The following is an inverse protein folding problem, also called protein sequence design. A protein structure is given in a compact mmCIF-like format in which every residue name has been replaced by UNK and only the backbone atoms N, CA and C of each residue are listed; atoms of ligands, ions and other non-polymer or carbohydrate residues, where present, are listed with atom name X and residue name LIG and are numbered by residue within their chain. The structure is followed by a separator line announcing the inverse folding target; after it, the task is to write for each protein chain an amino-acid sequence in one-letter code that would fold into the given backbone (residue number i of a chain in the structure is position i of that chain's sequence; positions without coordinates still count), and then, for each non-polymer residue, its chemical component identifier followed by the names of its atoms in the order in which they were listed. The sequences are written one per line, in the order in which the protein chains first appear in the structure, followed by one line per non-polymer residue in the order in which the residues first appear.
data_IF_716783528278
#
_entry.id   IF_716783528278
#
_cell.length_a   1.000
_cell.length_b   1.000
_cell.length_c   1.000
_cell.angle_alpha   90.00
_cell.angle_beta   90.00
_cell.angle_gamma   90.00
#
_symmetry.space_group_name_H-M   'P 1'
#
loop_
_entity.id
_entity.type
_entity.pdbx_description
1 polymer ?
#
# COMPACT_ATOMS: atom_id res chain seq x y z
N UNK A 1 31.77 -15.19 5.35
CA UNK A 1 31.24 -14.46 5.14
C UNK A 1 30.40 -14.36 3.68
N UNK A 2 29.07 -14.36 3.65
CA UNK A 2 28.00 -14.62 3.07
C UNK A 2 28.46 -14.21 1.72
N UNK A 3 28.26 -15.10 0.28
CA UNK A 3 28.14 -14.55 -1.09
C UNK A 3 27.30 -13.54 -1.73
N UNK A 4 27.70 -12.82 -2.21
CA UNK A 4 26.86 -11.48 -2.38
C UNK A 4 26.06 -11.64 -3.98
N UNK A 5 25.22 -11.60 -4.63
CA UNK A 5 24.91 -11.68 -5.96
C UNK A 5 23.91 -10.32 -6.56
N UNK A 6 23.97 -9.85 -7.41
CA UNK A 6 23.12 -8.30 -7.93
C UNK A 6 22.33 -8.96 -8.83
N UNK A 7 20.76 -8.49 -8.90
CA UNK A 7 19.84 -9.29 -10.27
C UNK A 7 18.77 -7.92 -10.56
N UNK A 8 18.62 -8.05 -11.56
CA UNK A 8 17.65 -7.30 -12.04
C UNK A 8 16.43 -8.14 -12.36
N UNK A 9 15.39 -7.78 -11.39
CA UNK A 9 13.93 -8.62 -11.27
C UNK A 9 13.97 -9.49 -12.59
N UNK A 10 14.13 -9.24 -13.74
CA UNK A 10 13.79 -9.81 -15.27
C UNK A 10 14.79 -10.41 -15.40
N UNK A 11 16.05 -11.18 -14.49
CA UNK A 11 17.43 -11.52 -15.14
C UNK A 11 17.40 -12.80 -14.02
N UNK A 12 17.61 -13.75 -14.57
CA UNK A 12 18.26 -14.79 -13.62
C UNK A 12 19.80 -15.01 -13.64
N UNK A 13 20.41 -14.11 -14.60
CA UNK A 13 22.11 -13.90 -14.62
C UNK A 13 22.14 -12.50 -13.87
N UNK A 14 23.52 -12.68 -12.59
CA UNK A 14 23.67 -12.09 -11.68
C UNK A 14 24.47 -10.91 -13.15
N UNK A 15 24.40 -9.55 -12.12
CA UNK A 15 24.83 -8.19 -12.77
C UNK A 15 26.03 -7.67 -11.79
N UNK A 16 27.11 -7.46 -12.44
CA UNK A 16 28.36 -6.74 -11.78
C UNK A 16 28.92 -6.06 -12.14
N UNK A 17 30.26 -5.41 -11.87
CA UNK A 17 30.84 -4.02 -12.58
C UNK A 17 31.41 -4.16 -13.95
N UNK A 18 31.45 -5.54 -14.78
CA UNK A 18 31.44 -5.92 -16.04
C UNK A 18 30.52 -5.25 -16.73
N UNK A 19 29.19 -5.43 -16.03
CA UNK A 19 27.95 -5.63 -16.97
C UNK A 19 27.78 -4.20 -17.42
N UNK A 20 26.82 -3.87 -18.91
CA UNK A 20 26.83 -2.82 -19.36
C UNK A 20 25.47 -2.04 -18.02
N UNK A 21 25.13 -2.43 -17.77
CA UNK A 21 24.19 -1.76 -16.87
C UNK A 21 24.60 -1.05 -15.61
N UNK A 22 26.13 -1.49 -14.73
CA UNK A 22 26.29 -1.41 -13.63
C UNK A 22 26.37 0.21 -13.86
N UNK A 23 27.17 1.16 -14.81
CA UNK A 23 27.60 2.84 -14.82
C UNK A 23 26.36 3.30 -15.10
N UNK A 24 25.16 2.80 -15.57
CA UNK A 24 23.97 3.53 -16.18
C UNK A 24 23.33 4.45 -14.72
N UNK A 25 22.49 4.90 -15.33
CA UNK A 25 21.70 6.01 -14.22
C UNK A 25 20.43 4.89 -14.29
N UNK A 26 19.90 4.90 -12.79
CA UNK A 26 18.69 4.50 -12.71
C UNK A 26 17.34 5.59 -13.12
N UNK A 27 16.63 5.11 -13.78
CA UNK A 27 16.01 6.11 -13.77
C UNK A 27 14.91 6.94 -12.55
N UNK A 28 14.61 7.96 -12.53
CA UNK A 28 14.17 8.44 -11.20
C UNK A 28 12.63 8.68 -11.40
N UNK A 29 11.66 7.49 -12.14
CA UNK A 29 10.22 7.44 -12.10
C UNK A 29 9.75 6.38 -12.88
N UNK A 30 8.79 5.45 -12.72
CA UNK A 30 8.27 4.71 -12.83
C UNK A 30 8.04 4.89 -14.77
N UNK A 31 7.98 5.87 -15.50
CA UNK A 31 7.71 6.19 -16.54
C UNK A 31 9.18 6.13 -17.24
N UNK A 32 10.46 6.07 -16.33
CA UNK A 32 12.00 5.69 -17.43
C UNK A 32 12.17 7.33 -17.68
N UNK A 33 11.46 8.02 -16.75
CA UNK A 33 12.14 9.78 -17.18
C UNK A 33 13.42 9.92 -16.36
N UNK A 34 14.15 9.99 -16.81
CA UNK A 34 15.30 10.91 -15.97
C UNK A 34 15.06 11.92 -16.28
N UNK A 35 14.57 12.82 -15.16
CA UNK A 35 14.78 13.89 -14.96
C UNK A 35 15.72 15.12 -15.35
N UNK A 36 16.09 15.84 -15.32
CA UNK A 36 17.54 16.60 -15.67
C UNK A 36 17.54 16.50 -14.19
N UNK A 37 18.54 16.82 -13.73
CA UNK A 37 19.35 16.76 -11.95
C UNK A 37 18.70 18.55 -11.74
N UNK A 38 18.00 18.37 -10.52
CA UNK A 38 17.78 19.74 -10.33
C UNK A 38 19.13 20.65 -9.64
N UNK A 39 19.54 21.91 -9.76
CA UNK A 39 20.68 22.74 -9.12
C UNK A 39 21.11 22.24 -7.47
N UNK A 40 20.61 21.03 -7.23
CA UNK A 40 20.85 20.28 -5.76
C UNK A 40 21.10 18.83 -5.63
N UNK A 41 20.83 18.27 -7.36
CA UNK A 41 21.46 17.14 -7.54
C UNK A 41 22.20 16.51 -7.79
N UNK A 42 23.23 16.11 -6.65
CA UNK A 42 24.51 15.09 -6.98
C UNK A 42 24.25 14.03 -7.90
N UNK A 43 25.29 13.93 -8.63
CA UNK A 43 25.98 12.64 -9.62
C UNK A 43 24.69 11.49 -9.32
N UNK A 44 23.98 11.57 -10.89
CA UNK A 44 22.78 10.57 -10.98
C UNK A 44 23.13 9.29 -10.28
N UNK A 45 22.10 8.30 -9.89
CA UNK A 45 22.66 6.78 -8.96
C UNK A 45 22.83 6.16 -10.08
N UNK A 46 23.95 5.37 -10.01
CA UNK A 46 23.68 4.05 -10.92
C UNK A 46 23.31 2.81 -10.59
N UNK A 47 22.89 1.75 -11.30
CA UNK A 47 22.37 0.50 -11.02
C UNK A 47 23.82 -0.05 -9.81
N UNK A 48 24.82 0.07 -10.42
CA UNK A 48 26.07 -0.17 -9.62
C UNK A 48 26.11 0.35 -7.85
N UNK A 49 26.27 1.92 -8.21
CA UNK A 49 25.69 2.98 -7.25
C UNK A 49 24.74 2.37 -6.15
N UNK A 50 23.33 2.22 -6.44
CA UNK A 50 22.45 1.72 -5.67
C UNK A 50 22.80 -0.33 -5.10
N UNK A 51 23.08 -1.12 -6.17
CA UNK A 51 23.28 -2.58 -5.70
C UNK A 51 24.61 -2.32 -4.59
N UNK A 52 25.51 -1.05 -4.34
CA UNK A 52 26.53 -1.31 -3.68
C UNK A 52 26.07 -0.81 -2.21
N UNK A 53 25.11 0.86 -2.41
CA UNK A 53 24.18 1.23 -1.27
C UNK A 53 23.78 -0.03 -0.59
N UNK A 54 22.85 -0.70 -1.04
CA UNK A 54 21.93 -2.09 -0.49
C UNK A 54 22.97 -3.02 0.05
N UNK A 55 23.76 -3.16 -0.67
CA UNK A 55 25.05 -4.03 -0.14
C UNK A 55 25.53 -3.88 1.70
N UNK A 56 25.87 -2.57 1.67
CA UNK A 56 26.62 -1.66 2.13
C UNK A 56 25.86 -1.77 3.58
N UNK A 57 24.27 -1.27 3.48
CA UNK A 57 23.50 -1.51 4.15
C UNK A 57 23.10 -2.52 4.87
N UNK A 58 23.11 -3.73 4.45
CA UNK A 58 22.77 -4.95 4.53
C UNK A 58 24.16 -5.87 5.18
N UNK A 59 24.99 -5.58 5.19
CA UNK A 59 26.36 -6.16 5.67
C UNK A 59 26.86 -5.11 6.71
N UNK A 60 26.56 -3.94 6.91
CA UNK A 60 27.03 -3.53 8.40
C UNK A 60 26.50 -3.86 9.29
N UNK A 61 27.34 -3.70 10.11
CA UNK A 61 27.44 -3.75 11.60
C UNK A 61 27.94 -5.72 11.68
N UNK A 62 28.23 -6.20 11.17
CA UNK A 62 29.11 -7.53 10.62
C UNK A 62 27.31 -8.47 10.04
N UNK A 63 26.65 -7.60 9.49
CA UNK A 63 25.34 -8.38 9.18
C UNK A 63 24.03 -8.19 10.32
N UNK A 64 24.54 -7.03 11.23
CA UNK A 64 23.35 -7.23 12.28
C UNK A 64 22.24 -7.31 11.89
N UNK A 65 21.60 -6.23 11.12
CA UNK A 65 20.53 -5.47 10.75
C UNK A 65 19.75 -7.18 10.01
N UNK A 66 20.64 -7.66 9.02
CA UNK A 66 20.19 -9.17 8.27
C UNK A 66 19.85 -10.12 8.90
N UNK A 67 21.00 -10.61 9.81
CA UNK A 67 20.66 -11.52 10.99
C UNK A 67 19.47 -11.37 12.19
N UNK A 68 19.39 -10.13 12.13
CA UNK A 68 18.15 -10.09 13.41
C UNK A 68 16.71 -10.08 12.55
N UNK A 69 16.33 -9.71 10.90
CA UNK A 69 15.24 -9.69 10.46
C UNK A 69 15.11 -11.68 10.08
N UNK A 70 15.86 -11.74 9.21
CA UNK A 70 16.31 -13.50 9.56
C UNK A 70 15.41 -14.44 10.74
N UNK A 71 16.43 -13.93 11.53
CA UNK A 71 16.30 -14.56 12.53
C UNK A 71 14.64 -14.57 13.46
N UNK A 72 14.28 -13.43 13.00
CA UNK A 72 13.18 -12.90 13.56
C UNK A 72 11.85 -14.27 12.78
N UNK A 73 12.09 -14.51 11.22
CA UNK A 73 11.32 -14.37 10.50
C UNK A 73 11.29 -16.55 10.65
N UNK A 74 12.64 -16.71 10.95
CA UNK A 74 13.11 -18.28 11.05
C UNK A 74 12.62 -18.57 12.28
N UNK A 75 12.20 -17.78 13.44
CA UNK A 75 11.72 -18.40 15.02
C UNK A 75 13.15 -18.70 15.43
N UNK A 76 14.41 -18.19 14.94
CA UNK A 76 15.44 -19.05 15.35
C UNK A 76 16.52 -17.80 15.24
N UNK A 77 17.75 -17.88 16.53
CA UNK A 77 18.96 -17.25 16.55
C UNK A 77 19.35 -17.48 15.45
N UNK A 78 20.14 -16.26 14.76
CA UNK A 78 21.19 -16.51 13.78
C UNK A 78 22.50 -16.04 14.15
N UNK A 79 23.66 -16.88 13.80
CA UNK A 79 24.79 -16.21 13.55
C UNK A 79 25.47 -15.58 12.12
N UNK A 80 26.59 -14.89 12.17
CA UNK A 80 27.25 -14.57 10.75
C UNK A 80 27.75 -15.61 9.88
N UNK A 81 28.06 -16.82 10.93
CA UNK A 81 28.32 -18.74 9.97
C UNK A 81 27.63 -18.93 9.41
N UNK A 82 25.84 -18.83 9.75
CA UNK A 82 24.77 -19.33 9.60
C UNK A 82 24.16 -19.05 8.24
N UNK A 83 24.82 -17.56 7.43
CA UNK A 83 24.48 -16.82 6.12
C UNK A 83 25.39 -17.53 5.38
N UNK A 84 25.11 -18.01 4.18
CA UNK A 84 25.12 -18.56 2.83
C UNK A 84 25.10 -17.49 1.89
N UNK A 85 24.28 -17.42 1.53
CA UNK A 85 24.47 -16.49 0.73
C UNK A 85 23.02 -15.14 0.91
N UNK A 86 23.56 -14.08 -0.08
CA UNK A 86 22.87 -13.13 0.17
C UNK A 86 22.41 -12.33 -1.77
N UNK A 87 21.27 -12.63 -2.37
CA UNK A 87 20.97 -12.51 -3.33
C UNK A 87 20.66 -10.85 -3.54
N UNK A 88 20.40 -9.45 -4.34
CA UNK A 88 19.91 -8.49 -3.82
C UNK A 88 18.88 -8.16 -5.84
N UNK A 89 17.57 -8.62 -5.72
CA UNK A 89 17.31 -8.33 -6.82
C UNK A 89 16.41 -6.57 -6.60
N UNK A 90 16.66 -5.81 -8.04
CA UNK A 90 16.05 -4.37 -7.92
C UNK A 90 14.61 -4.97 -8.51
N UNK A 91 13.67 -4.69 -7.71
CA UNK A 91 12.42 -5.28 -8.66
C UNK A 91 11.48 -4.34 -9.61
N UNK A 92 11.56 -3.11 -8.87
CA UNK A 92 10.99 -2.09 -10.13
C UNK A 92 11.24 -0.96 -8.94
N UNK A 93 11.13 0.06 -10.63
CA UNK A 93 11.25 1.66 -10.29
C UNK A 93 10.13 2.03 -10.02
N UNK A 94 9.72 2.39 -8.20
CA UNK A 94 8.71 2.93 -7.98
C UNK A 94 8.96 4.97 -7.74
N UNK A 95 7.82 5.58 -7.96
CA UNK A 95 7.11 7.14 -7.69
C UNK A 95 8.14 7.48 -6.25
N UNK A 96 8.56 6.58 -5.61
CA UNK A 96 9.29 6.73 -3.82
C UNK A 96 10.02 6.01 -4.08
N UNK A 97 10.23 4.84 -3.97
CA UNK A 97 11.53 3.66 -3.40
C UNK A 97 11.59 2.86 -5.05
N UNK A 98 13.06 2.85 -5.11
CA UNK A 98 13.76 1.53 -5.33
C UNK A 98 13.18 0.32 -4.57
N UNK A 99 12.48 -0.42 -4.63
CA UNK A 99 12.20 -1.97 -3.79
C UNK A 99 13.50 -2.71 -4.23
N UNK A 100 14.25 -3.35 -3.18
CA UNK A 100 15.19 -4.34 -3.53
C UNK A 100 14.42 -5.33 -2.78
N UNK A 101 14.05 -6.69 -3.41
CA UNK A 101 14.06 -8.35 -3.24
C UNK A 101 15.46 -8.38 -2.28
N UNK A 102 15.69 -9.04 -0.96
CA UNK A 102 16.64 -8.99 -0.72
C UNK A 102 16.40 -11.16 -0.22
N UNK A 103 17.07 -11.59 -1.11
CA UNK A 103 16.61 -13.50 -0.76
C UNK A 103 18.15 -13.90 -0.10
N UNK A 104 17.96 -13.85 1.20
CA UNK A 104 18.96 -14.83 2.11
C UNK A 104 19.02 -15.92 1.90
N UNK A 105 19.94 -16.87 2.48
CA UNK A 105 20.18 -18.24 2.46
C UNK A 105 20.53 -18.59 3.12
N UNK A 106 19.95 -19.02 4.25
CA UNK A 106 20.49 -19.23 5.96
C UNK A 106 19.88 -20.43 6.70
N UNK A 107 21.24 -21.60 6.89
CA UNK A 107 20.69 -22.78 7.30
C UNK A 107 19.82 -23.72 6.03
N UNK A 108 20.53 -23.49 4.82
CA UNK A 108 19.51 -23.81 3.69
C UNK A 108 17.93 -23.70 3.44
N UNK A 109 17.97 -22.89 4.32
CA UNK A 109 16.50 -22.05 4.15
C UNK A 109 16.33 -20.86 3.26
N UNK A 110 15.81 -20.68 3.14
CA UNK A 110 15.09 -19.06 1.61
C UNK A 110 14.38 -17.88 2.85
N UNK A 111 14.87 -16.95 3.38
CA UNK A 111 14.02 -16.36 3.03
C UNK A 111 14.35 -14.77 2.73
N UNK A 112 13.14 -13.71 2.12
CA UNK A 112 12.42 -12.96 1.81
C UNK A 112 12.81 -11.68 2.52
N UNK A 113 13.35 -10.83 2.29
CA UNK A 113 13.25 -9.13 3.05
C UNK A 113 13.00 -8.90 1.74
N UNK A 114 12.66 -6.81 1.99
CA UNK A 114 12.55 -5.83 1.21
C UNK A 114 14.21 -4.70 1.65
N UNK A 115 14.48 -4.44 0.72
CA UNK A 115 14.63 -2.89 1.32
C UNK A 115 14.08 -1.67 0.05
N UNK A 116 13.78 -0.90 0.73
CA UNK A 116 12.98 0.38 0.05
C UNK A 116 13.95 1.25 -0.08
N UNK A 117 14.70 1.94 -0.82
CA UNK A 117 15.63 2.36 -1.56
C UNK A 117 15.02 3.68 -1.63
N UNK A 118 15.48 5.23 -1.00
CA UNK A 118 14.22 6.47 -1.70
C UNK A 118 15.49 7.29 -2.38
N UNK A 119 15.77 6.88 -3.77
CA UNK A 119 17.04 8.18 -4.62
C UNK A 119 16.10 9.12 -4.85
N UNK A 120 15.03 9.45 -4.81
CA UNK A 120 14.50 11.05 -5.39
C UNK A 120 13.89 11.89 -4.07
N UNK A 121 13.81 13.14 -4.45
CA UNK A 121 13.45 14.28 -2.84
C UNK A 121 11.97 13.55 -2.32
N UNK A 122 11.19 13.33 -2.75
CA UNK A 122 9.77 13.07 -2.62
C UNK A 122 10.17 11.77 -1.89
N UNK A 123 10.77 10.50 -2.28
CA UNK A 123 10.84 9.56 -1.69
C UNK A 123 11.83 9.91 0.06
N UNK A 124 13.00 10.62 -0.50
CA UNK A 124 13.95 10.78 1.10
C UNK A 124 13.15 11.41 1.67
N UNK A 125 11.92 12.39 1.66
CA UNK A 125 11.49 13.23 3.03
C UNK A 125 10.50 12.22 3.52
N UNK A 126 9.88 10.87 2.65
CA UNK A 126 8.77 10.25 3.59
C UNK A 126 9.53 8.99 4.57
N UNK A 127 10.67 8.49 4.00
CA UNK A 127 11.20 7.34 4.26
C UNK A 127 11.32 7.17 6.19
N UNK A 128 11.29 8.47 6.95
CA UNK A 128 11.06 8.39 7.91
C UNK A 128 9.34 8.29 8.44
N UNK A 129 8.52 8.84 7.69
CA UNK A 129 7.21 9.50 8.03
C UNK A 129 6.63 8.11 7.90
N UNK A 130 7.29 7.27 6.88
CA UNK A 130 6.50 5.90 6.63
C UNK A 130 7.29 4.95 7.67
N UNK A 131 8.31 5.06 7.81
CA UNK A 131 8.56 3.44 8.69
C UNK A 131 7.97 4.02 10.82
N UNK A 132 8.08 5.02 10.68
CA UNK A 132 7.13 6.10 11.91
C UNK A 132 5.44 5.57 12.04
N UNK A 133 4.77 5.29 10.83
CA UNK A 133 3.86 4.90 10.80
C UNK A 133 3.66 3.44 10.44
N UNK A 134 4.00 2.82 10.24
CA UNK A 134 4.65 1.48 9.99
C UNK A 134 4.69 0.92 11.16
N UNK A 135 5.48 1.26 11.71
CA UNK A 135 5.85 0.99 13.47
C UNK A 135 4.85 1.56 14.32
N UNK A 136 4.50 2.47 14.46
CA UNK A 136 3.44 2.65 15.13
C UNK A 136 1.84 1.94 14.97
N UNK A 137 1.30 1.95 13.60
CA UNK A 137 0.71 1.06 13.22
C UNK A 137 0.91 -0.67 13.82
N UNK A 138 2.54 -1.02 13.96
CA UNK A 138 2.19 -2.25 14.21
C UNK A 138 1.97 -2.54 15.55
N UNK A 139 2.40 -1.90 16.49
CA UNK A 139 1.74 -1.54 17.71
C UNK A 139 0.21 -1.49 18.05
N UNK A 140 0.03 -0.78 17.27
CA UNK A 140 -1.83 -0.41 17.25
C UNK A 140 -2.69 -1.67 16.90
N UNK A 141 -2.26 -2.23 16.10
CA UNK A 141 -3.00 -3.34 15.12
C UNK A 141 -1.69 -4.61 15.05
N UNK A 142 -2.01 -5.53 15.56
CA UNK A 142 -0.78 -6.17 15.77
C UNK A 142 -1.38 -7.45 14.95
N UNK A 143 -2.29 -7.48 13.33
CA UNK A 143 -2.85 -8.57 12.86
C UNK A 143 -2.24 -9.00 11.33
N UNK A 144 -0.57 -8.45 11.57
CA UNK A 144 0.16 -9.17 10.40
C UNK A 144 -0.15 -8.24 8.77
N UNK A 145 -0.87 -7.04 9.05
CA UNK A 145 -1.24 -6.35 7.97
C UNK A 145 -0.30 -5.69 7.30
N UNK A 146 0.49 -5.55 7.70
CA UNK A 146 1.82 -4.10 7.93
C UNK A 146 3.36 -5.04 7.77
N UNK A 147 4.38 -4.39 6.85
CA UNK A 147 5.84 -4.93 6.66
C UNK A 147 6.37 -4.86 7.99
N UNK A 148 7.04 -5.66 8.91
CA UNK A 148 8.04 -5.51 10.32
C UNK A 148 8.96 -4.21 9.69
N UNK A 149 9.07 -3.13 9.88
CA UNK A 149 10.99 -2.55 9.80
C UNK A 149 11.90 -3.38 10.50
N UNK A 150 12.65 -3.65 10.19
CA UNK A 150 14.21 -4.21 10.94
C UNK A 150 15.13 -3.06 10.99
N UNK A 151 15.50 -2.61 10.08
CA UNK A 151 16.22 -1.33 10.08
C UNK A 151 16.05 -0.37 9.29
N UNK A 152 16.78 1.08 9.63
CA UNK A 152 16.84 2.10 8.92
C UNK A 152 17.69 2.83 8.45
N UNK A 153 18.18 3.31 7.42
CA UNK A 153 19.67 4.14 7.31
C UNK A 153 18.78 5.41 6.86
N UNK A 154 19.33 7.07 7.48
CA UNK A 154 18.70 8.32 7.09
C UNK A 154 20.25 8.97 6.69
N UNK A 155 21.23 8.48 6.79
CA UNK A 155 22.47 9.55 6.77
C UNK A 155 23.08 8.84 5.14
N UNK A 156 23.17 9.31 3.97
CA UNK A 156 23.55 9.37 2.55
C UNK A 156 22.62 9.33 2.11
N UNK A 157 21.81 7.86 1.61
CA UNK A 157 21.06 7.12 1.04
C UNK A 157 19.96 6.50 1.73
N UNK A 158 18.81 7.27 1.88
CA UNK A 158 17.85 6.96 2.87
C UNK A 158 17.17 5.42 2.17
N UNK A 159 16.92 4.63 3.38
CA UNK A 159 16.39 3.23 3.00
C UNK A 159 16.07 2.94 3.99
N UNK A 160 15.00 1.65 4.13
CA UNK A 160 14.66 0.98 4.89
C UNK A 160 14.74 -0.75 5.01
N UNK A 161 14.58 -1.57 5.90
CA UNK A 161 14.85 -3.09 5.66
C UNK A 161 13.57 -3.55 6.26
N UNK A 162 12.88 -4.29 5.50
CA UNK A 162 11.51 -5.11 6.39
C UNK A 162 10.78 -6.41 5.71
N UNK A 163 10.06 -6.53 5.90
CA UNK A 163 8.76 -7.92 5.30
C UNK A 163 9.13 -7.88 3.92
N UNK A 164 9.81 -8.98 3.06
CA UNK A 164 8.68 -9.51 2.07
C UNK A 164 7.72 -10.41 1.94
N UNK A 165 6.78 -9.84 1.49
CA UNK A 165 5.53 -10.58 1.85
C UNK A 165 5.22 -11.77 0.62
N UNK A 166 6.14 -12.97 1.12
CA UNK A 166 5.95 -14.03 -0.26
C UNK A 166 4.44 -14.84 -0.53
N UNK A 167 4.18 -14.59 -1.63
CA UNK A 167 3.45 -14.97 -2.38
C UNK A 167 1.92 -14.04 -2.58
N UNK A 168 2.49 -12.94 -2.08
CA UNK A 168 1.93 -12.07 -2.36
C UNK A 168 2.46 -11.07 -3.62
N UNK A 169 0.90 -10.95 -4.55
CA UNK A 169 0.52 -9.93 -5.38
C UNK A 169 0.33 -9.03 -5.98
N UNK A 170 0.54 -7.86 -6.72
CA UNK A 170 0.09 -6.95 -6.96
C UNK A 170 -1.24 -7.10 -7.91
N UNK A 171 -2.40 -6.03 -7.99
CA UNK A 171 -3.56 -6.21 -9.12
C UNK A 171 -4.11 -5.42 -9.13
N UNK A 172 -4.65 -5.54 -10.71
CA UNK A 172 -4.87 -4.11 -11.07
C UNK A 172 -6.53 -4.33 -11.52
N UNK A 173 -7.12 -3.07 -12.40
CA UNK A 173 -8.09 -3.00 -13.07
C UNK A 173 -7.70 -4.00 -14.68
N UNK A 174 -8.59 -4.28 -15.37
CA UNK A 174 -7.78 -5.23 -16.64
C UNK A 174 -9.61 -4.97 -17.19
N UNK A 175 -9.51 -4.71 -18.64
CA UNK A 175 -10.42 -4.27 -19.49
C UNK A 175 -10.48 -5.65 -20.46
N UNK A 176 -11.20 -6.34 -20.43
CA UNK A 176 -11.30 -7.66 -21.48
C UNK A 176 -11.72 -7.13 -22.74
N UNK A 177 -10.99 -7.68 -23.27
CA UNK A 177 -11.72 -7.41 -25.40
C UNK A 177 -13.47 -8.05 -25.00
N UNK A 178 -14.21 -7.14 -25.18
CA UNK A 178 -15.52 -7.41 -25.38
C UNK A 178 -16.72 -6.98 -24.52
N UNK A 179 -16.35 -6.95 -23.03
CA UNK A 179 -16.95 -6.50 -22.06
C UNK A 179 -16.70 -5.49 -21.81
N UNK A 180 -17.95 -4.67 -21.08
CA UNK A 180 -18.62 -3.53 -21.18
C UNK A 180 -17.90 -2.99 -19.67
N UNK A 181 -17.69 -3.74 -18.91
CA UNK A 181 -17.00 -3.70 -17.01
C UNK A 181 -15.62 -4.13 -17.15
N UNK A 182 -14.71 -3.61 -16.11
CA UNK A 182 -13.19 -4.16 -15.88
C UNK A 182 -13.19 -5.40 -14.92
N UNK A 183 -12.48 -6.60 -14.96
CA UNK A 183 -12.17 -7.77 -14.60
C UNK A 183 -10.79 -6.76 -13.79
N UNK A 184 -10.62 -7.79 -12.67
CA UNK A 184 -9.45 -7.84 -11.62
C UNK A 184 -8.24 -8.78 -12.08
N UNK A 185 -6.78 -8.44 -12.40
CA UNK A 185 -5.92 -9.61 -13.08
C UNK A 185 -5.21 -9.49 -11.78
N UNK A 186 -4.53 -10.57 -10.76
CA UNK A 186 -3.16 -10.33 -10.39
C UNK A 186 -2.18 -10.62 -10.92
N UNK A 187 -0.75 -9.57 -11.17
CA UNK A 187 0.56 -10.12 -11.45
C UNK A 187 0.90 -11.11 -10.61
N UNK A 188 0.73 -12.37 -11.08
CA UNK A 188 1.56 -13.63 -10.06
C UNK A 188 2.92 -13.66 -10.73
N UNK A 189 3.10 -13.31 -11.98
CA UNK A 189 4.55 -13.38 -13.08
C UNK A 189 4.29 -14.42 -13.98
N UNK A 190 2.94 -15.34 -14.20
CA UNK A 190 2.71 -16.39 -14.95
C UNK A 190 2.75 -16.06 -16.40
N UNK A 191 2.50 -16.74 -17.19
CA UNK A 191 2.17 -16.33 -19.26
C UNK A 191 0.78 -15.67 -19.03
N UNK A 192 -0.19 -16.44 -17.69
CA UNK A 192 -1.69 -16.62 -18.12
C UNK A 192 -2.18 -15.85 -17.52
N UNK A 193 -2.73 -14.75 -17.55
CA UNK A 193 -4.09 -13.50 -17.00
C UNK A 193 -4.43 -14.46 -15.64
N UNK A 194 -4.32 -14.04 -14.57
CA UNK A 194 -4.69 -14.36 -13.22
C UNK A 194 -5.99 -13.89 -12.74
N UNK A 195 -6.98 -13.98 -13.30
CA UNK A 195 -8.23 -13.23 -13.11
C UNK A 195 -8.87 -13.74 -11.83
N UNK A 196 -9.68 -12.66 -10.79
CA UNK A 196 -10.27 -13.20 -9.89
C UNK A 196 -11.48 -13.30 -9.81
N UNK A 197 -12.02 -14.49 -9.52
CA UNK A 197 -13.58 -14.57 -9.38
C UNK A 197 -14.14 -13.64 -9.20
N UNK A 198 -15.77 -13.34 -9.09
CA UNK A 198 -16.66 -12.47 -8.58
C UNK A 198 -16.24 -12.51 -6.86
N UNK A 199 -16.36 -14.09 -6.24
CA UNK A 199 -16.40 -14.11 -4.87
C UNK A 199 -14.59 -13.30 -4.13
N UNK A 200 -13.31 -13.96 -4.99
CA UNK A 200 -12.28 -13.26 -4.39
C UNK A 200 -12.16 -11.52 -4.93
N UNK A 201 -12.74 -11.43 -5.85
CA UNK A 201 -13.15 -9.77 -6.24
C UNK A 201 -13.71 -9.38 -4.63
N UNK A 202 -14.97 -9.61 -4.45
CA UNK A 202 -16.09 -9.29 -3.32
C UNK A 202 -14.62 -9.56 -2.46
N UNK A 203 -14.04 -10.86 -1.91
CA UNK A 203 -13.24 -10.89 -0.74
C UNK A 203 -12.11 -9.98 -0.81
N UNK A 204 -11.30 -9.36 -1.97
CA UNK A 204 -10.39 -8.14 -2.21
C UNK A 204 -10.96 -6.63 -1.55
N UNK A 205 -11.83 -6.73 -2.08
CA UNK A 205 -12.65 -4.90 -1.60
C UNK A 205 -12.84 -4.80 -0.49
N UNK A 206 -13.53 -6.01 0.24
CA UNK A 206 -13.59 -5.93 1.46
C UNK A 206 -13.04 -6.18 2.61
N UNK A 207 -11.90 -6.85 2.37
CA UNK A 207 -10.43 -6.94 2.69
C UNK A 207 -9.86 -5.49 3.05
N UNK A 208 -9.67 -4.85 1.96
CA UNK A 208 -9.37 -3.04 1.70
C UNK A 208 -9.58 -2.75 2.72
N UNK A 209 -11.07 -2.25 2.47
CA UNK A 209 -11.93 -1.44 3.44
C UNK A 209 -11.83 -2.32 4.70
N UNK A 210 -12.38 -3.19 5.20
CA UNK A 210 -11.97 -3.86 6.75
C UNK A 210 -10.71 -3.06 7.25
N UNK A 211 -9.40 -3.39 6.26
CA UNK A 211 -7.90 -3.19 7.27
C UNK A 211 -7.90 -1.14 7.49
N UNK A 212 -8.44 -0.84 6.46
CA UNK A 212 -8.57 0.69 5.95
C UNK A 212 -8.39 1.24 6.90
N UNK A 213 -10.07 0.55 7.88
CA UNK A 213 -11.19 1.18 8.91
C UNK A 213 -10.75 1.08 10.41
N UNK A 214 -10.10 -0.45 10.48
CA UNK A 214 -9.62 -0.91 11.18
C UNK A 214 -8.53 -0.01 11.96
N UNK A 215 -7.77 1.01 10.65
CA UNK A 215 -6.63 1.68 11.30
C UNK A 215 -7.40 2.77 11.26
N UNK A 216 -8.22 3.20 10.97
CA UNK A 216 -8.91 4.79 11.52
C UNK A 216 -9.19 5.05 12.76
N UNK A 217 -8.63 5.60 13.55
CA UNK A 217 -9.06 6.49 15.01
C UNK A 217 -10.15 7.31 15.01
N UNK A 218 -11.10 7.28 15.52
CA UNK A 218 -12.04 8.38 15.22
C UNK A 218 -11.74 9.25 16.42
N UNK A 219 -11.26 9.17 17.36
CA UNK A 219 -10.78 10.11 18.44
C UNK A 219 -9.89 11.34 17.65
N UNK A 220 -9.05 10.74 17.17
CA UNK A 220 -7.88 11.64 16.39
C UNK A 220 -8.37 11.32 15.10
N UNK A 221 -8.81 11.16 14.82
CA UNK A 221 -9.45 11.30 13.19
C UNK A 221 -8.40 10.53 11.73
N UNK A 222 -7.06 10.28 12.91
CA UNK A 222 -5.39 9.65 11.79
C UNK A 222 -6.19 8.45 11.35
N UNK A 223 -5.86 8.32 10.09
CA UNK A 223 -5.33 7.23 9.37
C UNK A 223 -4.76 7.27 8.12
N UNK A 224 -4.37 5.66 7.94
CA UNK A 224 -3.58 5.49 6.84
C UNK A 224 -3.68 6.76 5.56
N UNK A 225 -3.21 7.88 5.33
CA UNK A 225 -3.36 8.39 4.42
C UNK A 225 -1.99 9.57 3.57
N UNK A 226 -2.08 9.45 2.43
CA UNK A 226 -2.54 9.36 1.09
C UNK A 226 -2.40 7.10 1.18
N UNK A 227 -3.16 7.11 0.72
CA UNK A 227 -3.51 5.62 -0.25
C UNK A 227 -3.84 5.49 -1.34
N UNK A 228 -3.36 4.68 -1.77
CA UNK A 228 -3.83 4.59 -3.54
C UNK A 228 -3.34 2.70 -3.81
N UNK A 229 -4.21 2.22 -4.32
CA UNK A 229 -4.16 0.73 -4.98
C UNK A 229 -3.71 0.63 -6.25
N UNK A 230 -3.89 1.58 -7.26
CA UNK A 230 -3.04 1.78 -8.64
C UNK A 230 -1.49 1.93 -8.10
N UNK A 231 -1.49 2.41 -6.70
CA UNK A 231 -0.10 2.58 -6.56
C UNK A 231 0.83 1.57 -6.47
N UNK A 232 -0.12 0.42 -5.93
CA UNK A 232 0.32 -1.13 -5.90
C UNK A 232 0.95 -0.78 -4.14
N UNK A 233 -0.28 -0.15 -3.13
CA UNK A 233 0.38 -0.32 -1.88
C UNK A 233 -0.67 -1.09 -1.33
N UNK A 234 -1.27 -2.00 -1.69
CA UNK A 234 -1.51 -3.53 -1.32
C UNK A 234 -1.47 -4.72 -2.30
N UNK A 235 -1.37 -5.92 -1.90
CA UNK A 235 -1.06 -6.89 -2.37
C UNK A 235 -1.87 -8.20 -1.93
N UNK A 236 -2.22 -8.93 -2.87
CA UNK A 236 -3.25 -10.20 -2.69
C UNK A 236 -2.59 -11.45 -2.66
N UNK A 237 -2.88 -12.51 -1.60
CA UNK A 237 -2.70 -13.63 -1.69
C UNK A 237 -3.89 -14.56 -2.40
N UNK A 238 -3.92 -15.49 -3.35
CA UNK A 238 -5.04 -16.21 -3.58
C UNK A 238 -4.17 -17.88 -2.83
N UNK A 239 -5.61 -18.31 -2.05
CA UNK A 239 -5.10 -19.64 -1.40
C UNK A 239 -6.79 -20.30 -1.58
N UNK A 240 -6.94 -21.27 -2.50
CA UNK A 240 -8.24 -21.35 -3.09
C UNK A 240 -9.58 -20.61 -2.98
N UNK A 241 -10.03 -20.57 -2.18
CA UNK A 241 -11.22 -19.62 -1.84
C UNK A 241 -10.83 -18.64 -1.22
N UNK A 242 -9.99 -18.90 -0.48
CA UNK A 242 -9.33 -17.36 0.42
C UNK A 242 -8.37 -16.32 -0.10
N UNK A 243 -9.01 -15.29 0.12
CA UNK A 243 -8.40 -14.09 -0.58
C UNK A 243 -7.61 -13.52 0.65
N UNK A 244 -6.77 -12.95 0.83
CA UNK A 244 -5.71 -12.44 2.14
C UNK A 244 -5.23 -11.34 1.32
N UNK A 245 -5.46 -9.64 1.95
CA UNK A 245 -4.92 -8.55 1.65
C UNK A 245 -3.96 -8.00 2.29
N UNK A 246 -2.89 -7.64 2.53
CA UNK A 246 -1.95 -6.83 3.09
C UNK A 246 -1.41 -5.61 1.96
N UNK A 247 -0.91 -4.54 3.50
CA UNK A 247 -0.26 -3.52 2.56
C UNK A 247 0.92 -3.75 2.98
N UNK A 248 1.84 -3.12 1.92
CA UNK A 248 3.53 -2.85 1.79
C UNK A 248 3.60 -1.84 1.85
N UNK A 249 3.15 -0.29 1.95
CA UNK A 249 3.04 0.98 2.12
C UNK A 249 1.97 1.38 2.80
N UNK A 250 2.38 2.33 3.94
CA UNK A 250 1.03 3.51 4.48
C UNK A 250 1.59 4.66 3.91
N UNK A 251 2.59 4.63 3.68
CA UNK A 251 3.17 6.20 3.30
C UNK A 251 2.94 7.07 4.75
N UNK A 252 1.79 7.53 5.51
CA UNK A 252 1.70 8.47 6.31
C UNK A 252 0.71 7.94 7.57
N UNK A 253 0.72 8.41 8.59
CA UNK A 253 -0.53 8.20 9.33
C UNK A 253 -1.01 9.51 9.83
N UNK A 254 -2.16 9.79 9.72
CA UNK A 254 -2.47 11.62 9.95
C UNK A 254 -3.74 11.57 9.49
N UNK A 255 -4.41 12.98 9.94
CA UNK A 255 -6.21 13.23 9.81
C UNK A 255 -5.61 13.58 8.45
N UNK A 256 -6.83 13.34 7.74
CA UNK A 256 -7.28 13.53 6.10
C UNK A 256 -7.69 15.50 5.86
N UNK A 257 -8.41 15.85 7.06
CA UNK A 257 -8.46 17.48 6.95
C UNK A 257 -7.62 17.68 7.93
N UNK A 258 -6.98 18.94 6.85
CA UNK A 258 -5.30 19.41 7.60
C UNK A 258 -5.89 20.44 8.56
N UNK A 259 -7.01 20.80 8.97
CA UNK A 259 -7.22 21.46 10.33
C UNK A 259 -7.03 21.21 12.15
N UNK A 260 -6.63 19.77 11.89
CA UNK A 260 -6.09 19.09 12.84
C UNK A 260 -6.21 19.24 14.20
N UNK A 261 -7.63 20.25 14.30
CA UNK A 261 -8.34 20.00 15.47
C UNK A 261 -9.42 18.34 15.37
N UNK A 262 -8.97 17.87 16.56
CA UNK A 262 -9.63 16.37 16.84
C UNK A 262 -11.20 17.07 17.01
N UNK A 263 -11.80 16.34 17.00
CA UNK A 263 -13.63 16.12 16.97
C UNK A 263 -13.83 16.93 18.81
N UNK A 264 -14.67 18.01 19.03
CA UNK A 264 -14.37 18.32 20.35
C UNK A 264 -16.39 17.66 20.83
N UNK A 265 -17.05 16.81 20.17
CA UNK A 265 -17.93 16.09 20.24
C UNK A 265 -18.53 15.09 19.20
N UNK A 266 -19.19 14.50 20.02
CA UNK A 266 -19.77 12.88 19.07
C UNK A 266 -20.32 13.52 17.86
N UNK A 267 -21.06 14.55 17.51
CA UNK A 267 -21.43 14.90 16.08
C UNK A 267 -20.26 15.29 15.32
N UNK A 268 -19.21 15.53 16.02
CA UNK A 268 -18.14 15.93 15.15
C UNK A 268 -17.39 15.06 14.68
N UNK A 269 -17.60 13.70 15.60
CA UNK A 269 -16.99 12.38 15.51
C UNK A 269 -17.54 11.55 14.38
N UNK A 270 -19.21 11.60 14.41
CA UNK A 270 -19.59 11.06 13.32
C UNK A 270 -19.85 11.60 12.00
N UNK A 271 -19.70 13.03 11.70
CA UNK A 271 -19.19 13.56 10.62
C UNK A 271 -17.60 13.72 10.03
N UNK A 272 -16.85 13.39 10.85
CA UNK A 272 -15.71 12.74 10.46
C UNK A 272 -15.40 11.48 10.07
N UNK A 273 -15.99 10.89 10.45
CA UNK A 273 -15.99 9.38 9.97
C UNK A 273 -17.08 9.35 8.61
N UNK A 274 -17.97 9.47 8.77
CA UNK A 274 -19.06 10.06 7.30
C UNK A 274 -17.99 10.61 5.82
N UNK A 275 -17.08 11.43 6.88
CA UNK A 275 -15.90 11.70 5.51
C UNK A 275 -14.61 10.77 5.18
N UNK A 276 -14.64 10.36 6.70
CA UNK A 276 -13.67 8.86 5.70
C UNK A 276 -14.15 7.82 5.15
N UNK A 277 -15.49 7.43 5.51
CA UNK A 277 -16.45 6.25 4.76
C UNK A 277 -16.70 6.85 3.37
N UNK A 278 -16.99 8.09 3.28
CA UNK A 278 -17.19 8.82 1.81
C UNK A 278 -15.80 8.85 0.74
N UNK A 279 -14.96 8.99 1.25
CA UNK A 279 -13.53 9.16 1.10
C UNK A 279 -12.94 7.37 0.60
N UNK A 280 -13.42 6.92 1.78
CA UNK A 280 -12.80 5.00 1.39
C UNK A 280 -13.39 4.59 0.10
N UNK A 281 -14.96 4.79 -0.07
CA UNK A 281 -15.68 4.15 -1.18
C UNK A 281 -15.46 5.20 -2.72
N UNK A 282 -15.30 6.06 -2.59
CA UNK A 282 -14.80 6.95 -4.00
C UNK A 282 -13.78 6.18 -4.31
N UNK A 283 -12.14 6.12 -2.97
CA UNK A 283 -11.17 5.92 -3.50
C UNK A 283 -10.99 4.61 -3.83
N UNK A 284 -11.88 3.45 -3.30
CA UNK A 284 -11.86 1.86 -3.37
C UNK A 284 -11.83 2.12 -5.16
N UNK A 285 -12.80 2.57 -5.79
CA UNK A 285 -13.13 2.49 -6.90
C UNK A 285 -12.41 2.67 -8.49
N UNK A 286 -11.05 3.99 -7.91
CA UNK A 286 -10.28 4.25 -8.60
C UNK A 286 -8.77 3.35 -8.60
N UNK A 287 -8.76 2.52 -9.93
CA UNK A 287 -7.56 2.19 -10.49
C UNK A 287 -6.69 2.73 -12.13
N UNK A 288 -5.74 2.43 -12.27
CA UNK A 288 -5.25 1.74 -13.26
C UNK A 288 -5.18 0.82 -14.29
N UNK A 289 -6.12 0.95 -15.77
CA UNK A 289 -5.71 -0.18 -16.48
C UNK A 289 -4.45 -0.75 -16.73
N UNK A 290 -4.21 -2.09 -15.98
CA UNK A 290 -3.52 -2.73 -16.01
C UNK A 290 -2.22 -1.86 -15.56
N UNK A 291 -2.07 -1.36 -14.04
CA UNK A 291 -1.60 -0.17 -12.98
C UNK A 291 -1.19 0.55 -13.98
N UNK A 292 -0.59 0.71 -15.34
CA UNK A 292 -0.05 1.77 -15.81
C UNK A 292 -0.99 2.78 -17.06
N UNK A 293 -2.04 2.48 -17.21
CA UNK A 293 -3.16 3.23 -18.70
C UNK A 293 -3.99 4.70 -17.75
N UNK A 294 -4.94 4.64 -18.28
CA UNK A 294 -5.84 5.27 -18.00
C UNK A 294 -6.80 4.89 -16.28
N UNK A 295 -7.01 6.30 -15.93
CA UNK A 295 -7.72 5.91 -14.76
C UNK A 295 -9.23 5.04 -15.14
N UNK A 296 -9.63 4.19 -14.36
CA UNK A 296 -10.84 3.18 -14.70
C UNK A 296 -11.15 3.49 -13.03
N UNK A 297 -12.31 3.02 -13.40
CA UNK A 297 -13.68 3.31 -12.20
C UNK A 297 -13.91 1.98 -12.03
N UNK A 298 -13.53 1.13 -10.95
CA UNK A 298 -14.59 -0.05 -10.55
C UNK A 298 -16.07 -0.40 -10.49
N UNK A 299 -17.01 -1.12 -10.95
CA UNK A 299 -17.73 -1.34 -11.09
C UNK A 299 -19.02 -1.64 -9.54
N UNK A 300 -20.26 -1.34 -9.68
CA UNK A 300 -20.76 -1.09 -8.32
C UNK A 300 -20.73 -2.42 -7.51
N UNK A 301 -20.66 -4.13 -8.26
CA UNK A 301 -20.51 -4.64 -7.40
C UNK A 301 -19.28 -4.81 -6.08
N UNK A 302 -18.43 -3.70 -6.49
CA UNK A 302 -17.57 -3.54 -5.32
C UNK A 302 -18.11 -2.50 -4.57
N UNK A 303 -19.17 -2.15 -4.43
CA UNK A 303 -19.80 -1.37 -3.18
C UNK A 303 -19.86 -2.07 -1.84
N UNK A 304 -20.84 -2.77 -2.06
CA UNK A 304 -21.24 -4.06 -0.86
C UNK A 304 -20.16 -4.39 -0.45
N UNK A 305 -18.99 -5.11 -1.14
CA UNK A 305 -17.96 -5.59 0.11
C UNK A 305 -16.85 -4.77 0.59
N UNK A 306 -17.42 -3.23 0.25
CA UNK A 306 -16.93 -2.09 0.60
C UNK A 306 -16.98 -1.68 1.80
N UNK A 307 -18.36 -1.82 1.71
CA UNK A 307 -19.57 -1.14 2.87
C UNK A 307 -19.75 -2.19 3.93
N UNK A 308 -19.18 -3.46 3.54
CA UNK A 308 -19.09 -4.61 4.33
C UNK A 308 -17.91 -4.14 4.96
N UNK A 309 -16.89 -4.42 4.66
CA UNK A 309 -15.21 -4.27 4.89
C UNK A 309 -15.36 -3.33 5.95
N UNK A 310 -16.01 -2.21 5.51
CA UNK A 310 -16.04 -0.67 6.24
C UNK A 310 -16.76 -0.87 7.53
N UNK A 311 -17.58 -1.79 8.00
CA UNK A 311 -18.42 -2.10 8.95
C UNK A 311 -17.36 -3.27 9.88
N UNK A 312 -17.00 -4.17 9.39
CA UNK A 312 -15.99 -5.26 9.89
C UNK A 312 -15.05 -4.78 10.72
N UNK A 313 -14.17 -3.58 9.83
CA UNK A 313 -13.55 -2.89 10.45
C UNK A 313 -13.73 -1.74 11.61
N UNK A 314 -14.89 -1.42 11.77
CA UNK A 314 -15.40 -0.52 12.35
C UNK A 314 -15.62 -1.15 13.78
N UNK A 315 -15.87 -2.42 13.75
CA UNK A 315 -16.37 -3.51 14.77
C UNK A 315 -14.86 -3.67 15.45
N UNK A 316 -13.95 -3.77 14.50
CA UNK A 316 -12.58 -3.94 15.41
C UNK A 316 -12.14 -3.00 15.87
N UNK A 317 -12.01 -1.68 15.10
CA UNK A 317 -11.82 -0.35 15.76
C UNK A 317 -12.39 -0.16 17.09
N UNK A 318 -13.75 -0.56 17.16
CA UNK A 318 -14.55 -0.23 18.46
C UNK A 318 -14.04 -0.70 19.47
N UNK A 319 -13.83 -2.83 19.22
CA UNK A 319 -13.18 -3.43 20.23
C UNK A 319 -11.26 -3.00 20.80
N UNK A 320 -10.88 -2.23 19.92
CA UNK A 320 -9.78 -2.19 20.52
C UNK A 320 -9.80 -0.67 20.95
N UNK A 321 -10.33 0.37 20.73
CA UNK A 321 -10.27 1.77 20.96
C UNK A 321 -10.96 1.77 22.32
N UNK A 322 -12.36 0.71 22.84
CA UNK A 322 -12.72 0.45 23.92
C UNK A 322 -14.08 1.17 23.66
N UNK A 323 -14.63 1.55 22.52
CA UNK A 323 -16.16 1.82 22.13
C UNK A 323 -17.28 0.86 22.27
N UNK A 324 -18.46 1.31 22.42
CA UNK A 324 -19.68 0.23 22.65
C UNK A 324 -19.71 -0.98 21.64
N UNK A 325 -19.83 -1.67 21.66
CA UNK A 325 -20.09 -3.12 20.89
C UNK A 325 -21.39 -2.41 20.09
N UNK A 326 -22.02 -1.84 20.45
CA UNK A 326 -23.06 -1.03 19.44
C UNK A 326 -22.76 -0.05 18.98
N UNK A 327 -21.26 0.75 18.93
CA UNK A 327 -21.04 1.88 17.85
C UNK A 327 -21.34 1.39 16.52
N UNK A 328 -20.78 0.33 15.71
CA UNK A 328 -20.76 0.28 14.33
C UNK A 328 -22.33 0.44 13.91
N UNK A 329 -23.24 -0.34 14.74
CA UNK A 329 -24.65 -0.27 14.24
C UNK A 329 -25.10 1.09 14.55
N UNK A 330 -24.86 1.85 15.44
CA UNK A 330 -25.44 3.36 15.68
C UNK A 330 -24.79 4.03 14.63
N UNK A 331 -23.59 4.21 14.16
CA UNK A 331 -22.89 4.94 13.08
C UNK A 331 -23.72 4.25 11.67
N UNK A 332 -24.46 2.99 11.31
CA UNK A 332 -24.88 2.87 10.22
C UNK A 332 -26.46 3.39 9.90
N UNK A 333 -27.26 3.39 11.61
CA UNK A 333 -28.12 4.24 11.59
C UNK A 333 -28.12 5.32 11.37
N UNK A 334 -26.90 6.13 12.21
CA UNK A 334 -26.09 7.62 11.47
C UNK A 334 -26.43 8.21 10.16
N UNK A 335 -25.53 7.12 9.13
CA UNK A 335 -25.72 7.10 7.72
C UNK A 335 -27.20 7.02 7.26
N UNK A 336 -27.84 6.16 7.69
CA UNK A 336 -29.16 5.91 6.87
C UNK A 336 -30.37 7.12 7.34
N UNK A 337 -29.78 7.85 8.14
CA UNK A 337 -30.65 9.43 8.31
C UNK A 337 -29.92 10.19 7.66
N UNK A 338 -29.14 9.92 6.82
CA UNK A 338 -28.72 11.22 5.65
C UNK A 338 -29.32 11.19 4.32
N UNK A 339 -29.34 12.26 4.23
CA UNK A 339 -30.57 12.21 2.75
C UNK A 339 -29.26 12.27 1.92
N UNK A 340 -29.56 11.46 0.36
CA UNK A 340 -28.83 11.40 -0.76
C UNK A 340 -27.98 12.54 -0.97
N UNK A 341 -28.90 13.99 -0.81
CA UNK A 341 -28.33 15.23 -1.10
C UNK A 341 -26.85 15.87 -0.36
N UNK A 342 -26.92 15.75 0.71
CA UNK A 342 -25.96 15.79 1.73
C UNK A 342 -24.92 15.06 2.18
N UNK A 343 -25.49 13.33 1.47
CA UNK A 343 -23.82 12.83 1.28
C UNK A 343 -23.26 13.11 -0.08
N UNK A 344 -24.05 13.58 -1.01
CA UNK A 344 -23.68 13.99 -2.23
C UNK A 344 -22.79 15.21 -2.25
N UNK A 345 -23.46 16.33 -1.26
CA UNK A 345 -22.26 17.63 -1.22
C UNK A 345 -21.29 16.90 -0.41
N UNK A 346 -21.39 16.75 0.89
CA UNK A 346 -20.45 15.85 1.49
C UNK A 346 -19.00 15.38 0.93
N UNK A 347 -19.46 14.31 -0.32
CA UNK A 347 -18.43 13.45 -1.01
C UNK A 347 -18.02 14.81 -2.33
N UNK A 348 -18.38 15.63 -2.73
CA UNK A 348 -18.24 16.86 -3.26
C UNK A 348 -17.08 17.32 -3.40
N UNK A 349 -17.41 18.04 -1.55
CA UNK A 349 -16.06 18.74 -1.08
C UNK A 349 -15.31 18.16 -1.08
N UNK A 350 -15.48 16.59 -0.01
CA UNK A 350 -14.03 15.62 0.26
C UNK A 350 -13.33 15.62 -1.43
N UNK A 351 -14.13 15.27 -2.68
CA UNK A 351 -13.22 14.98 -3.94
C UNK A 351 -12.58 16.56 -4.31
N UNK A 352 -13.42 17.68 -3.56
CA UNK A 352 -12.60 19.44 -4.07
C UNK A 352 -11.27 19.45 -3.20
N UNK A 353 -11.02 18.82 -1.89
CA UNK A 353 -10.61 18.84 -1.14
C UNK A 353 -9.18 17.96 -0.66
N UNK A 354 -9.32 16.91 -1.60
CA UNK A 354 -8.41 15.52 -1.34
C UNK A 354 -7.54 15.54 -2.65
N UNK A 355 -8.60 15.55 -3.81
CA UNK A 355 -7.76 15.65 -5.28
C UNK A 355 -7.51 16.73 -5.95
N UNK A 356 -6.43 16.67 -6.34
CA UNK A 356 -5.78 17.85 -7.14
C UNK A 356 -6.83 18.16 -8.46
N UNK A 357 -6.90 19.11 -8.60
CA UNK A 357 -7.88 20.32 -9.31
C UNK A 357 -8.02 19.68 -10.93
N UNK A 358 -6.73 18.87 -11.44
CA UNK A 358 -6.65 18.91 -12.68
C UNK A 358 -5.92 17.28 -13.02
N UNK A 359 -6.08 16.32 -11.47
CA UNK A 359 -6.29 14.85 -11.94
C UNK A 359 -6.84 14.14 -12.53
N UNK A 360 -6.49 13.10 -13.11
CA UNK A 360 -7.38 12.11 -13.56
C UNK A 360 -8.74 11.51 -13.14
N UNK A 361 -8.31 11.53 -11.31
CA UNK A 361 -8.29 10.82 -10.54
C UNK A 361 -9.98 11.62 -10.20
N UNK A 362 -9.38 12.59 -10.18
CA UNK A 362 -10.56 13.50 -9.54
C UNK A 362 -11.92 13.78 -10.56
N UNK A 363 -11.42 13.95 -11.89
CA UNK A 363 -12.25 13.77 -13.11
C UNK A 363 -13.36 12.39 -13.62
N UNK A 364 -12.71 11.66 -12.97
CA UNK A 364 -13.32 10.29 -13.17
C UNK A 364 -14.49 10.69 -11.68
N UNK A 365 -14.03 10.77 -10.75
CA UNK A 365 -14.99 10.95 -9.88
C UNK A 365 -15.94 11.97 -10.23
N UNK A 366 -15.61 13.24 -10.51
CA UNK A 366 -16.48 14.45 -10.54
C UNK A 366 -17.51 13.57 -11.89
N UNK A 367 -17.13 12.96 -13.01
CA UNK A 367 -18.15 12.08 -13.69
C UNK A 367 -19.05 11.21 -13.01
N UNK A 368 -18.69 10.40 -12.12
CA UNK A 368 -19.60 9.35 -11.47
C UNK A 368 -20.26 9.88 -10.21
N UNK A 369 -20.10 10.76 -9.38
CA UNK A 369 -19.97 11.33 -7.84
C UNK A 369 -21.85 11.09 -7.72
N UNK A 370 -22.65 11.62 -8.85
CA UNK A 370 -24.26 11.42 -8.79
C UNK A 370 -24.65 9.87 -8.42
N UNK A 371 -24.13 9.27 -9.50
CA UNK A 371 -24.53 7.41 -9.29
C UNK A 371 -23.68 7.15 -8.38
N UNK A 372 -22.53 7.06 -8.56
CA UNK A 372 -22.15 6.42 -7.28
C UNK A 372 -22.79 6.54 -5.81
N UNK A 373 -23.49 8.19 -4.97
CA UNK A 373 -23.93 8.30 -4.06
C UNK A 373 -24.86 7.92 -4.06
N UNK A 374 -25.86 7.96 -4.88
CA UNK A 374 -27.27 6.97 -5.24
C UNK A 374 -27.25 5.87 -4.94
N UNK A 375 -25.43 5.12 -5.25
CA UNK A 375 -26.17 3.37 -4.93
C UNK A 375 -25.31 3.17 -3.58
N UNK A 376 -24.53 4.20 -2.98
CA UNK A 376 -24.20 3.68 -1.81
C UNK A 376 -25.55 4.20 -1.11
N UNK A 377 -26.17 5.09 -0.86
CA UNK A 377 -27.40 5.67 -0.39
C UNK A 377 -28.18 4.59 -0.42
N UNK A 378 -28.93 3.74 -1.81
CA UNK A 378 -29.38 3.13 -1.50
C UNK A 378 -29.16 1.26 -1.02
N UNK A 379 -27.58 1.09 -1.02
CA UNK A 379 -26.76 -0.31 -0.23
C UNK A 379 -27.04 0.05 1.56
N UNK A 380 -27.06 1.69 2.18
CA UNK A 380 -27.10 1.77 3.11
C UNK A 380 -28.52 1.50 3.98
N UNK A 381 -29.97 2.07 2.87
CA UNK A 381 -31.11 1.80 3.43
C UNK A 381 -31.67 0.38 3.48
N UNK A 382 -30.60 -0.54 3.11
CA UNK A 382 -31.08 -1.65 3.33
C UNK A 382 -29.95 -2.66 4.34
N UNK A 383 -29.00 -1.91 4.80
CA UNK A 383 -28.12 -2.49 5.82
C UNK A 383 -28.78 -2.82 7.45
N UNK A 384 -29.69 -2.27 7.73
CA UNK A 384 -29.91 -2.18 8.87
C UNK A 384 -31.37 -3.65 9.07
N UNK A 385 -31.74 -4.18 7.72
CA UNK A 385 -32.74 -5.48 7.57
C UNK A 385 -31.67 -6.19 7.96
#
# INVERSE_FOLDING_TARGET
MPEIAYFLATSDHPIGQTHPWWDRPLPNSRLGQTEPPGPLDATPITYGGYFSAVSRFCAASRWQRVLQAVSHKMEHPLSEGDLERVAIFLEKHGSFYHPARIEVTALKKRVSLVVNVATNKVGRKNVQRETRALQQLKEERPFGWFPTVYAIEEDGLPMFLGDWFDGFHEFHLTAKSGDKEPDIVVWDGESTPCLLSEKQEAALYRNMAMILTACYDPVSTRQIFPWHHAAGDFVVRLEKERTTVKLITVRDYRPMIRSGAEPTNENEMLAMLQAFFLHLTLRMRLDRIDGVSEVAWAPDRCLTPVIEGFFQGLDLTARLNGFPEAFPRFFGQYLEQQCEADLRDRAGEITKSVFDRHSEERQRIEANLTHHVGTVSRLLAGWSE
#
